data_IF_765019275282
#
_entry.id   IF_765019275282
#
_cell.length_a   1.000
_cell.length_b   1.000
_cell.length_c   1.000
_cell.angle_alpha   90.00
_cell.angle_beta   90.00
_cell.angle_gamma   90.00
#
_symmetry.space_group_name_H-M   'P 1'
#
loop_
_entity.id
_entity.type
_entity.pdbx_description
1 polymer ?
#
# COMPACT_ATOMS: atom_id res chain seq x y z
N UNK A 1 12.85 -31.86 19.24
CA UNK A 1 13.92 -30.77 18.78
C UNK A 1 14.85 -30.69 18.05
N UNK A 2 14.82 -32.10 16.74
CA UNK A 2 15.36 -31.73 15.40
C UNK A 2 14.77 -31.34 14.62
N UNK A 3 13.70 -31.78 14.16
CA UNK A 3 12.18 -31.47 13.85
C UNK A 3 12.08 -29.98 13.50
N UNK A 4 11.91 -29.35 14.96
CA UNK A 4 11.71 -28.19 15.21
C UNK A 4 12.85 -27.60 14.99
N UNK A 5 13.90 -27.45 15.06
CA UNK A 5 15.29 -27.01 14.53
C UNK A 5 15.42 -26.94 12.99
N UNK A 6 15.05 -28.26 12.48
CA UNK A 6 15.23 -27.83 10.94
C UNK A 6 14.23 -27.38 10.24
N UNK A 7 13.03 -27.24 10.75
CA UNK A 7 11.61 -26.59 10.43
C UNK A 7 12.12 -24.83 10.58
N UNK A 8 12.70 -24.69 11.84
CA UNK A 8 12.87 -23.00 12.41
C UNK A 8 13.84 -22.63 10.74
N UNK A 9 15.41 -23.69 10.96
CA UNK A 9 15.94 -23.12 9.74
C UNK A 9 15.74 -22.59 8.28
N UNK A 10 14.84 -23.86 8.06
CA UNK A 10 14.39 -23.82 6.23
C UNK A 10 13.38 -22.61 6.10
N UNK A 11 12.55 -22.13 7.33
CA UNK A 11 11.39 -21.08 7.71
C UNK A 11 12.65 -19.85 7.31
N UNK A 12 13.68 -19.81 8.25
CA UNK A 12 14.69 -18.69 7.97
C UNK A 12 15.05 -18.57 6.62
N UNK A 13 15.86 -19.50 6.24
CA UNK A 13 16.31 -19.86 4.83
C UNK A 13 15.92 -19.25 3.98
N UNK A 14 14.25 -19.77 3.83
CA UNK A 14 12.98 -19.47 2.78
C UNK A 14 13.05 -17.47 3.17
N UNK A 15 12.70 -17.41 4.46
CA UNK A 15 12.41 -15.84 4.41
C UNK A 15 13.22 -14.75 3.76
N UNK A 16 14.51 -15.21 4.02
CA UNK A 16 15.46 -14.65 3.52
C UNK A 16 15.95 -14.37 1.84
N UNK A 17 15.35 -15.51 1.38
CA UNK A 17 15.55 -15.79 -0.03
C UNK A 17 14.05 -15.35 -0.99
N UNK A 18 13.24 -15.34 -0.28
CA UNK A 18 11.58 -15.24 -1.06
C UNK A 18 10.75 -14.66 -0.22
N UNK A 19 9.86 -13.97 -1.18
CA UNK A 19 8.79 -13.06 -0.70
C UNK A 19 7.96 -14.04 0.48
N UNK A 20 6.98 -13.39 1.80
CA UNK A 20 6.63 -14.04 2.67
C UNK A 20 5.53 -15.05 1.45
N UNK A 21 4.48 -16.02 1.93
CA UNK A 21 3.52 -16.77 0.95
C UNK A 21 2.27 -16.12 1.15
N UNK A 22 2.13 -15.22 2.56
CA UNK A 22 1.13 -14.44 2.93
C UNK A 22 1.66 -12.85 3.17
N UNK A 23 1.05 -11.86 2.11
CA UNK A 23 1.59 -10.46 2.54
C UNK A 23 0.35 -9.74 3.40
N UNK A 24 0.68 -9.33 4.66
CA UNK A 24 -0.46 -8.67 5.52
C UNK A 24 -0.54 -7.13 5.55
N UNK A 25 0.34 -6.48 4.52
CA UNK A 25 1.11 -5.23 4.45
C UNK A 25 -0.25 -4.54 3.46
N UNK A 26 -0.50 -3.35 3.43
CA UNK A 26 -1.44 -2.32 2.89
C UNK A 26 -1.50 -2.68 1.48
N UNK A 27 -0.31 -2.57 1.35
CA UNK A 27 0.27 -3.24 -0.45
C UNK A 27 0.14 -4.40 -0.96
N UNK A 28 -0.80 -5.54 0.10
CA UNK A 28 -0.90 -6.92 -0.89
C UNK A 28 -1.78 -7.12 -2.34
N UNK A 29 -1.46 -7.81 -2.85
CA UNK A 29 -2.20 -8.50 -3.91
C UNK A 29 -3.70 -8.33 -4.00
N UNK A 30 -4.13 -8.12 -4.64
CA UNK A 30 -5.40 -7.37 -4.80
C UNK A 30 -5.87 -6.12 -4.39
N UNK A 31 -5.30 -5.63 -3.72
CA UNK A 31 -4.92 -3.92 -3.02
C UNK A 31 -5.61 -3.08 -4.56
N UNK A 32 -6.36 -2.27 -4.47
CA UNK A 32 -6.71 -1.35 -5.45
C UNK A 32 -6.06 -0.03 -4.55
N UNK A 33 -4.73 0.85 -5.36
CA UNK A 33 -4.33 2.26 -4.62
C UNK A 33 -5.29 3.34 -4.86
N UNK A 34 -5.86 3.47 -6.45
CA UNK A 34 -6.35 4.43 -6.54
C UNK A 34 -8.06 4.67 -5.55
N UNK A 35 -8.38 3.38 -5.11
CA UNK A 35 -9.55 3.34 -4.17
C UNK A 35 -9.00 3.64 -2.69
N UNK A 36 -8.02 3.15 -2.16
CA UNK A 36 -7.38 3.69 -0.81
C UNK A 36 -6.75 4.93 -0.85
N UNK A 37 -6.37 5.97 -2.33
CA UNK A 37 -6.16 7.00 -2.02
C UNK A 37 -7.65 7.65 -1.66
N UNK A 38 -8.35 7.60 -2.31
CA UNK A 38 -9.60 8.22 -2.77
C UNK A 38 -10.37 8.48 -1.28
N UNK A 39 -10.20 7.06 -0.51
CA UNK A 39 -10.89 6.78 0.82
C UNK A 39 -9.76 7.51 1.97
N UNK A 40 -8.37 8.19 2.04
CA UNK A 40 -7.47 8.56 2.46
C UNK A 40 -8.05 9.98 2.30
N UNK A 41 -8.28 10.53 1.40
CA UNK A 41 -9.01 11.65 1.36
C UNK A 41 -10.35 11.87 1.58
N UNK A 42 -11.20 11.53 1.46
CA UNK A 42 -12.53 11.48 2.70
C UNK A 42 -12.53 10.65 3.51
N UNK A 43 -12.75 11.75 4.59
CA UNK A 43 -13.10 11.34 6.21
C UNK A 43 -14.67 10.22 6.30
N UNK A 44 -13.89 8.98 6.46
CA UNK A 44 -15.06 8.13 6.74
C UNK A 44 -15.09 7.75 8.55
N UNK A 45 -15.69 9.11 9.22
CA UNK A 45 -15.53 8.70 10.71
C UNK A 45 -16.71 7.93 11.40
N UNK A 46 -16.08 8.09 12.56
CA UNK A 46 -16.99 6.31 13.97
C UNK A 46 -18.04 7.15 13.91
N UNK A 47 -19.29 6.28 13.39
CA UNK A 47 -20.55 6.95 14.20
C UNK A 47 -21.04 6.27 15.06
N UNK A 48 -21.18 7.44 15.96
CA UNK A 48 -21.72 7.23 17.58
C UNK A 48 -23.35 7.51 17.42
N UNK A 49 -23.97 6.88 18.71
CA UNK A 49 -25.11 7.00 18.93
C UNK A 49 -24.61 7.21 20.52
N UNK A 50 -25.62 8.69 20.48
CA UNK A 50 -26.08 9.40 22.19
C UNK A 50 -27.21 8.35 23.06
N UNK A 51 -27.04 7.57 23.99
CA UNK A 51 -27.95 7.38 24.90
C UNK A 51 -28.20 8.48 26.02
N UNK A 52 -29.06 8.16 26.48
CA UNK A 52 -29.32 9.28 27.51
C UNK A 52 -29.95 9.12 28.97
N UNK A 53 -29.36 8.81 30.09
CA UNK A 53 -30.00 8.09 30.81
C UNK A 53 -30.72 9.32 31.90
N UNK A 54 -31.63 9.13 32.02
CA UNK A 54 -32.54 10.59 33.01
C UNK A 54 -33.48 9.79 33.65
N UNK A 55 -33.48 9.97 35.28
CA UNK A 55 -34.68 9.86 36.17
C UNK A 55 -36.13 10.01 36.02
N UNK A 56 -37.13 9.16 35.85
CA UNK A 56 -38.23 9.77 35.63
C UNK A 56 -39.12 8.94 36.48
N UNK A 57 -39.87 9.38 37.25
CA UNK A 57 -40.77 8.55 38.59
C UNK A 57 -39.65 7.97 39.66
N UNK A 58 -38.70 8.70 39.49
CA UNK A 58 -37.91 7.95 40.59
C UNK A 58 -36.94 6.57 40.40
N UNK A 59 -37.04 6.40 38.83
CA UNK A 59 -36.66 5.07 37.98
C UNK A 59 -35.37 5.25 36.97
N UNK A 60 -34.63 5.24 36.43
CA UNK A 60 -33.18 5.51 35.22
C UNK A 60 -34.27 5.05 34.53
N UNK A 61 -34.44 5.44 33.72
CA UNK A 61 -34.18 5.34 32.18
C UNK A 61 -33.40 5.89 31.35
N UNK A 62 -32.99 5.21 29.51
CA UNK A 62 -32.16 4.80 28.84
C UNK A 62 -33.24 5.62 27.54
N UNK A 63 -32.51 6.83 26.99
CA UNK A 63 -33.13 7.01 26.10
C UNK A 63 -32.34 7.72 25.03
N UNK A 64 -32.90 7.82 23.43
CA UNK A 64 -32.39 8.22 22.07
C UNK A 64 -32.31 9.78 21.98
N UNK A 65 -31.16 10.10 21.24
CA UNK A 65 -31.45 11.90 21.55
C UNK A 65 -32.91 12.49 20.36
N UNK A 66 -33.50 11.39 19.73
CA UNK A 66 -34.58 12.15 18.83
C UNK A 66 -35.61 11.96 20.16
N UNK A 67 -35.85 11.09 20.74
CA UNK A 67 -37.03 10.66 22.36
C UNK A 67 -36.93 12.29 23.15
N UNK A 68 -35.74 13.06 22.94
CA UNK A 68 -35.84 14.68 23.65
C UNK A 68 -36.15 14.98 25.34
N UNK A 69 -35.73 13.49 26.01
CA UNK A 69 -35.94 13.31 26.96
C UNK A 69 -36.09 14.54 28.66
N UNK A 70 -34.98 15.50 27.91
CA UNK A 70 -35.00 17.09 28.68
C UNK A 70 -36.21 17.83 28.22
N UNK A 71 -37.00 17.59 27.83
CA UNK A 71 -38.55 17.85 27.49
C UNK A 71 -39.90 17.20 28.72
N UNK A 72 -39.21 15.99 28.83
CA UNK A 72 -40.14 15.48 29.72
C UNK A 72 -39.87 16.14 31.52
N UNK A 73 -41.47 16.74 31.84
CA UNK A 73 -41.83 17.08 33.12
C UNK A 73 -41.31 16.02 34.38
N UNK A 74 -40.32 16.43 35.24
CA UNK A 74 -39.56 16.20 36.14
C UNK A 74 -39.06 15.17 36.09
N UNK A 75 -38.44 15.21 34.99
CA UNK A 75 -36.96 14.32 34.81
C UNK A 75 -35.76 15.29 34.47
N UNK A 76 -34.76 14.22 35.81
CA UNK A 76 -33.66 14.56 35.89
C UNK A 76 -32.57 14.03 35.55
N UNK A 77 -31.40 15.00 34.70
CA UNK A 77 -30.49 14.14 33.65
C UNK A 77 -29.81 13.29 34.96
N UNK A 78 -29.33 11.73 34.63
CA UNK A 78 -28.29 11.04 35.36
C UNK A 78 -26.94 11.16 34.44
N UNK A 79 -27.34 10.83 33.50
CA UNK A 79 -25.41 10.58 32.67
C UNK A 79 -25.79 10.46 31.53
N UNK A 80 -24.82 10.14 30.19
CA UNK A 80 -25.01 10.03 28.96
C UNK A 80 -24.01 9.44 28.47
N UNK A 81 -24.22 8.36 27.81
CA UNK A 81 -22.97 7.50 27.11
C UNK A 81 -23.16 7.58 25.30
N UNK A 82 -22.10 7.25 25.12
CA UNK A 82 -21.75 7.42 23.82
C UNK A 82 -21.44 6.16 23.33
N UNK A 83 -22.17 5.32 21.97
CA UNK A 83 -21.37 3.76 21.46
C UNK A 83 -21.91 4.31 20.53
N UNK A 84 -20.40 3.43 20.40
CA UNK A 84 -19.40 3.71 18.99
C UNK A 84 -21.07 2.40 18.16
N UNK A 85 -21.43 2.59 17.36
CA UNK A 85 -21.92 1.78 16.26
C UNK A 85 -21.73 1.38 15.15
N UNK A 86 -20.71 2.22 14.13
CA UNK A 86 -20.04 2.24 13.42
C UNK A 86 -18.50 2.72 13.26
N UNK A 87 -17.60 1.75 13.18
CA UNK A 87 -16.03 2.07 13.43
C UNK A 87 -15.76 3.08 11.90
N UNK A 88 -15.66 4.14 11.64
CA UNK A 88 -14.70 4.69 10.66
C UNK A 88 -14.32 3.79 9.75
N UNK A 89 -13.35 4.67 8.44
CA UNK A 89 -12.37 3.91 7.86
C UNK A 89 -11.33 5.36 7.92
N UNK A 90 -10.54 4.34 7.82
CA UNK A 90 -8.88 5.14 8.21
C UNK A 90 -8.15 3.98 7.15
N UNK A 91 -7.36 4.85 5.54
CA UNK A 91 -7.03 4.07 4.64
C UNK A 91 -5.97 4.04 5.11
N UNK A 92 -4.84 2.78 5.20
CA UNK A 92 -3.64 2.73 5.68
C UNK A 92 -2.33 2.57 4.39
N UNK A 93 -3.69 3.13 3.26
CA UNK A 93 -2.59 3.93 2.31
C UNK A 93 -2.82 5.13 2.16
N UNK A 94 -1.41 5.93 3.05
CA UNK A 94 -1.28 7.30 2.93
C UNK A 94 -0.78 7.83 1.86
N UNK A 95 -0.08 9.04 1.75
CA UNK A 95 0.78 9.29 0.94
C UNK A 95 1.53 8.55 -0.22
N UNK A 96 0.55 7.52 -0.61
CA UNK A 96 1.24 7.15 -1.92
C UNK A 96 1.79 8.40 -3.18
N UNK A 97 2.90 8.27 -3.78
CA UNK A 97 2.91 9.58 -4.90
C UNK A 97 4.16 8.79 -5.92
N UNK A 98 3.96 9.05 -7.22
CA UNK A 98 4.71 8.53 -8.10
C UNK A 98 5.77 9.99 -8.86
N UNK A 99 6.48 10.29 -8.59
CA UNK A 99 7.24 11.57 -8.76
C UNK A 99 7.81 11.52 -9.96
N UNK A 100 8.20 12.74 -10.87
CA UNK A 100 9.15 12.38 -11.93
C UNK A 100 10.61 13.18 -11.24
N UNK A 101 11.65 12.75 -12.10
CA UNK A 101 12.37 13.34 -11.79
C UNK A 101 12.85 14.92 -11.69
N UNK A 102 11.73 15.71 -12.31
CA UNK A 102 11.78 16.97 -12.45
C UNK A 102 10.08 17.65 -10.94
N UNK A 103 10.04 16.40 -10.11
CA UNK A 103 9.26 16.78 -9.41
C UNK A 103 7.72 16.96 -9.41
N UNK A 104 7.38 16.42 -10.78
CA UNK A 104 5.70 16.29 -11.41
C UNK A 104 5.25 14.72 -10.62
N UNK A 105 4.00 14.96 -9.89
CA UNK A 105 3.67 14.32 -9.44
C UNK A 105 2.74 13.55 -10.72
N UNK A 106 2.86 12.41 -11.27
CA UNK A 106 2.23 10.98 -11.83
C UNK A 106 1.74 10.16 -11.68
N UNK A 107 1.48 10.10 -10.44
CA UNK A 107 0.45 9.28 -9.55
C UNK A 107 -0.77 8.92 -10.44
N UNK A 108 -1.92 9.73 -10.52
CA UNK A 108 -3.47 9.79 -11.17
C UNK A 108 -2.78 9.15 -12.73
N UNK A 109 -2.11 9.55 -13.34
CA UNK A 109 -1.83 9.22 -14.86
C UNK A 109 -1.42 7.66 -14.74
N UNK A 110 -0.09 7.58 -13.83
CA UNK A 110 0.05 6.16 -13.87
C UNK A 110 -0.91 5.23 -13.34
N UNK A 111 -1.32 5.31 -12.52
CA UNK A 111 -2.17 4.50 -11.62
C UNK A 111 -3.64 3.79 -12.82
N UNK A 112 -3.82 4.47 -13.57
CA UNK A 112 -4.61 4.43 -15.10
C UNK A 112 -4.18 3.58 -15.80
N UNK A 113 -2.91 3.01 -16.11
CA UNK A 113 -2.77 2.22 -16.51
C UNK A 113 -2.84 0.74 -16.90
N UNK A 114 -2.63 0.19 -17.82
CA UNK A 114 -3.27 -1.08 -17.93
C UNK A 114 -0.94 -1.85 -17.71
N UNK A 115 -1.68 -3.02 -17.02
CA UNK A 115 0.24 -3.59 -17.41
C UNK A 115 1.50 -2.92 -16.79
N UNK A 116 1.22 -1.64 -16.04
CA UNK A 116 2.45 -0.97 -15.75
C UNK A 116 2.74 -1.52 -14.24
N UNK A 117 4.54 -1.97 -14.81
CA UNK A 117 5.38 -2.62 -13.86
C UNK A 117 6.41 -1.12 -13.00
N UNK A 118 6.37 -1.64 -11.78
CA UNK A 118 7.28 -0.82 -11.06
C UNK A 118 8.44 -1.61 -10.82
N UNK A 119 9.61 -1.65 -11.01
CA UNK A 119 10.52 -2.28 -10.15
C UNK A 119 11.22 -0.93 -9.52
N UNK A 120 11.14 -1.48 -7.99
CA UNK A 120 11.45 -0.80 -7.02
C UNK A 120 12.54 -0.98 -6.61
N UNK A 121 13.67 -0.23 -5.68
CA UNK A 121 15.01 -0.15 -5.04
C UNK A 121 15.14 0.26 -4.38
N UNK A 122 15.26 0.17 -2.86
CA UNK A 122 14.68 1.36 -2.18
C UNK A 122 16.95 1.79 -1.66
N UNK A 123 17.96 1.19 -2.28
CA UNK A 123 19.21 0.79 -2.31
C UNK A 123 19.48 1.22 -4.04
N UNK A 124 19.55 1.86 -4.37
CA UNK A 124 19.65 2.07 -6.32
C UNK A 124 21.09 1.78 -6.15
N UNK A 125 22.04 2.26 -5.25
CA UNK A 125 23.25 2.64 -5.83
C UNK A 125 24.00 1.17 -5.64
N UNK A 126 23.24 0.65 -4.67
CA UNK A 126 24.34 -0.95 -4.29
C UNK A 126 23.57 -1.87 -5.44
N UNK A 127 23.05 -2.04 -6.31
CA UNK A 127 22.46 -2.60 -7.42
C UNK A 127 23.93 -2.89 -8.65
N UNK A 128 24.67 -3.28 -8.71
CA UNK A 128 26.33 -3.64 -9.76
C UNK A 128 26.14 -4.96 -10.15
N UNK A 129 27.15 -5.39 -10.88
CA UNK A 129 27.23 -6.42 -11.49
C UNK A 129 26.70 -6.86 -12.52
N UNK A 130 26.00 -8.02 -12.51
CA UNK A 130 25.27 -9.30 -12.86
C UNK A 130 23.90 -8.62 -12.83
N UNK A 131 23.42 -8.12 -11.71
CA UNK A 131 21.95 -7.33 -11.44
C UNK A 131 21.63 -6.68 -12.11
N UNK A 132 22.65 -5.74 -12.48
CA UNK A 132 22.38 -4.57 -13.15
C UNK A 132 22.36 -4.99 -14.35
N UNK A 133 23.20 -5.60 -15.04
CA UNK A 133 23.09 -6.59 -16.80
C UNK A 133 21.61 -6.30 -16.75
N UNK A 134 21.41 -7.78 -15.76
CA UNK A 134 19.96 -8.35 -15.83
C UNK A 134 18.49 -6.96 -16.43
N UNK A 135 19.02 -6.25 -15.10
CA UNK A 135 17.56 -5.20 -15.30
C UNK A 135 17.39 -4.34 -16.64
N UNK A 136 19.01 -4.03 -17.09
CA UNK A 136 19.11 -3.42 -18.26
C UNK A 136 18.40 -4.26 -19.19
N UNK A 137 18.32 -4.76 -19.49
CA UNK A 137 18.07 -6.26 -20.36
C UNK A 137 16.60 -6.55 -20.45
N UNK A 138 16.25 -6.61 -18.91
CA UNK A 138 14.48 -6.85 -18.71
C UNK A 138 13.64 -5.15 -19.06
N UNK A 139 14.09 -4.00 -18.95
CA UNK A 139 13.69 -3.08 -19.43
C UNK A 139 13.70 -3.06 -20.90
N UNK A 140 14.99 -3.12 -21.91
CA UNK A 140 14.80 -3.57 -23.42
C UNK A 140 14.06 -4.44 -23.88
N UNK A 141 13.77 -5.75 -23.29
CA UNK A 141 12.68 -6.57 -23.51
C UNK A 141 11.48 -5.99 -23.05
N UNK A 142 11.11 -5.61 -22.55
CA UNK A 142 9.70 -4.93 -21.86
C UNK A 142 9.27 -4.02 -22.85
N UNK A 143 10.20 -2.77 -23.17
CA UNK A 143 9.96 -1.85 -24.09
C UNK A 143 9.40 -2.24 -25.43
N UNK A 144 10.92 -3.16 -26.30
CA UNK A 144 10.35 -3.51 -27.31
C UNK A 144 8.89 -4.10 -27.29
N UNK A 145 8.28 -4.91 -26.37
CA UNK A 145 7.40 -5.84 -26.34
C UNK A 145 5.84 -4.65 -25.85
N UNK A 146 6.55 -3.16 -26.03
CA UNK A 146 5.25 -2.58 -25.57
C UNK A 146 4.60 -2.30 -23.91
N UNK A 147 5.05 -2.88 -22.58
CA UNK A 147 5.24 -2.63 -21.80
C UNK A 147 5.43 -1.47 -21.15
N UNK A 148 4.25 -0.69 -20.75
CA UNK A 148 5.23 0.22 -19.77
C UNK A 148 5.64 0.07 -18.33
N UNK A 149 7.32 -0.10 -17.97
CA UNK A 149 7.67 -0.13 -16.89
C UNK A 149 9.06 1.16 -16.61
N UNK A 150 8.75 1.12 -14.65
CA UNK A 150 9.68 2.78 -14.76
C UNK A 150 10.30 1.60 -13.38
N UNK A 151 11.42 2.49 -13.10
CA UNK A 151 12.13 2.40 -11.58
C UNK A 151 11.34 3.00 -10.80
N UNK A 152 11.52 2.98 -9.37
CA UNK A 152 10.61 3.65 -8.38
C UNK A 152 11.45 3.51 -7.19
N UNK A 153 12.15 4.51 -6.97
CA UNK A 153 13.43 4.78 -6.29
C UNK A 153 12.77 6.04 -4.70
N UNK A 154 13.96 5.68 -4.26
CA UNK A 154 13.60 6.80 -2.82
C UNK A 154 13.71 8.04 -3.53
N UNK A 155 13.00 9.23 -2.84
CA UNK A 155 13.00 10.56 -3.14
C UNK A 155 14.47 11.03 -2.90
N UNK A 156 15.35 10.67 -1.41
CA UNK A 156 16.25 11.01 -1.06
C UNK A 156 17.40 10.61 -2.52
N UNK A 157 17.19 9.92 -3.71
CA UNK A 157 17.81 9.16 -4.13
C UNK A 157 18.14 10.53 -5.43
N UNK A 158 16.63 11.33 -5.48
CA UNK A 158 16.55 12.31 -6.98
C UNK A 158 17.78 13.06 -6.78
N UNK A 159 17.80 12.87 -8.31
CA UNK A 159 19.10 13.92 -8.73
C UNK A 159 20.34 13.83 -8.62
N UNK A 160 20.39 12.44 -7.92
CA UNK A 160 21.53 11.52 -7.74
C UNK A 160 22.07 10.75 -9.08
N UNK A 161 23.06 10.88 -9.79
CA UNK A 161 23.46 10.05 -10.87
C UNK A 161 24.00 8.40 -10.47
N UNK A 162 23.06 7.58 -9.92
CA UNK A 162 23.05 6.32 -9.76
C UNK A 162 23.98 5.83 -10.95
N UNK A 163 25.00 5.22 -10.33
CA UNK A 163 25.71 4.09 -11.34
C UNK A 163 25.30 3.49 -12.48
N UNK A 164 25.35 4.00 -13.30
CA UNK A 164 24.75 3.51 -15.13
C UNK A 164 23.59 2.37 -14.73
N UNK A 165 22.61 3.18 -14.42
CA UNK A 165 21.17 2.60 -15.67
C UNK A 165 20.97 3.89 -16.54
N UNK A 166 20.52 3.67 -17.55
CA UNK A 166 20.05 4.46 -18.68
C UNK A 166 18.56 4.37 -18.54
N UNK A 167 18.17 4.67 -17.12
CA UNK A 167 16.53 5.04 -17.03
C UNK A 167 16.20 6.37 -17.41
N UNK A 168 16.76 6.88 -18.50
CA UNK A 168 16.68 8.28 -18.99
C UNK A 168 14.75 8.48 -19.02
N UNK A 169 13.92 9.26 -18.23
CA UNK A 169 12.69 9.14 -18.15
C UNK A 169 12.02 8.05 -17.70
N UNK A 170 12.70 7.16 -17.04
CA UNK A 170 12.19 5.95 -16.59
C UNK A 170 12.22 5.96 -14.91
N UNK A 171 12.50 7.15 -14.55
CA UNK A 171 12.67 6.92 -13.01
C UNK A 171 11.37 7.75 -12.12
N UNK A 172 10.82 7.21 -11.16
CA UNK A 172 9.74 7.36 -10.51
C UNK A 172 10.48 7.88 -9.22
N UNK A 173 10.08 8.48 -8.37
CA UNK A 173 10.25 8.79 -6.85
C UNK A 173 9.53 8.72 -5.64
N UNK A 174 9.39 8.43 -4.54
CA UNK A 174 8.74 8.63 -3.24
C UNK A 174 9.16 7.82 -2.18
N UNK A 175 8.74 8.22 -1.31
CA UNK A 175 9.22 8.08 0.43
C UNK A 175 10.00 6.90 0.27
N UNK A 176 10.70 6.97 1.39
CA UNK A 176 11.43 5.02 1.62
C UNK A 176 10.61 4.24 2.12
N UNK A 177 10.03 4.99 3.37
CA UNK A 177 9.09 4.05 4.30
C UNK A 177 8.02 3.09 3.58
N UNK A 178 7.51 4.26 2.67
CA UNK A 178 6.38 3.84 1.29
C UNK A 178 6.87 2.75 0.99
N UNK A 179 8.35 2.71 -0.13
CA UNK A 179 8.76 1.48 -1.03
C UNK A 179 8.95 0.23 0.24
N UNK A 180 9.54 0.41 0.77
CA UNK A 180 9.51 -0.78 1.80
C UNK A 180 8.60 -1.69 2.53
N UNK A 181 7.70 -0.49 2.54
CA UNK A 181 6.56 -1.11 3.01
C UNK A 181 5.29 -1.61 1.73
N UNK A 182 5.74 -1.41 0.65
CA UNK A 182 5.03 -1.77 -1.13
C UNK A 182 5.53 -2.99 -0.97
N UNK A 183 6.68 -3.41 -0.95
CA UNK A 183 8.10 -4.67 -1.26
C UNK A 183 8.75 -4.65 -0.52
N UNK A 184 9.12 -6.05 -0.05
CA UNK A 184 10.09 -6.71 0.46
C UNK A 184 11.96 -6.85 -0.01
N UNK A 185 11.87 -7.29 -1.63
CA UNK A 185 12.03 -7.61 -2.68
C UNK A 185 13.26 -6.16 -2.15
N UNK A 186 14.64 -6.45 -2.77
CA UNK A 186 14.81 -5.03 -3.42
C UNK A 186 16.12 -5.67 -4.27
N UNK A 187 16.31 -5.41 -5.48
CA UNK A 187 15.19 -4.68 -6.09
C UNK A 187 13.70 -5.86 -6.12
N UNK A 188 12.75 -5.44 -5.90
CA UNK A 188 11.37 -5.59 -6.16
C UNK A 188 10.52 -5.08 -6.99
N UNK A 189 9.78 -5.78 -7.36
CA UNK A 189 8.88 -5.83 -8.72
C UNK A 189 7.37 -5.94 -8.89
N UNK A 190 6.74 -5.17 -8.95
CA UNK A 190 4.95 -4.85 -8.89
C UNK A 190 4.73 -4.52 -10.12
N UNK A 191 3.62 -5.41 -10.32
CA UNK A 191 2.89 -5.44 -11.77
C UNK A 191 1.49 -4.54 -11.35
N UNK A 192 0.67 -3.88 -11.86
CA UNK A 192 -0.19 -2.83 -11.55
C UNK A 192 -1.08 -3.00 -12.53
N UNK A 193 -2.71 -3.35 -12.55
CA UNK A 193 -3.45 -2.83 -13.67
C UNK A 193 -4.76 -1.95 -13.36
N UNK A 194 -4.68 -0.79 -14.16
CA UNK A 194 -5.53 0.57 -12.74
C UNK A 194 -5.71 0.74 -11.82
N UNK A 195 -4.34 0.61 -11.06
CA UNK A 195 -4.35 0.74 -9.97
C UNK A 195 -4.40 0.01 -8.71
N UNK A 196 -5.07 -1.64 -9.61
CA UNK A 196 -4.78 -2.92 -8.78
C UNK A 196 -3.45 -3.31 -8.49
N UNK A 197 -2.94 -3.77 -7.43
CA UNK A 197 -1.53 -4.74 -7.75
C UNK A 197 -2.15 -6.19 -7.80
N UNK A 198 -1.88 -6.34 -9.05
CA UNK A 198 -1.51 -8.08 -9.40
C UNK A 198 -0.93 -8.91 -9.51
N UNK A 199 0.35 -8.49 -9.09
CA UNK A 199 1.38 -9.19 -8.59
C UNK A 199 2.91 -8.66 -7.97
N UNK A 200 3.40 -9.05 -7.36
CA UNK A 200 4.56 -8.69 -6.47
C UNK A 200 5.53 -10.05 -6.85
N UNK A 201 6.53 -9.51 -7.17
CA UNK A 201 8.09 -10.76 -7.33
C UNK A 201 9.52 -10.17 -6.69
N UNK A 202 10.61 -10.73 -6.15
CA UNK A 202 11.39 -10.12 -6.10
C UNK A 202 11.94 -10.69 -7.98
N UNK A 203 13.17 -9.30 -8.23
CA UNK A 203 13.74 -8.61 -9.25
C UNK A 203 14.08 -10.30 -10.23
N UNK A 204 14.90 -11.23 -9.55
CA UNK A 204 15.14 -12.93 -9.77
C UNK A 204 13.85 -13.45 -10.37
N UNK A 205 12.86 -13.08 -10.50
CA UNK A 205 11.33 -13.54 -10.67
C UNK A 205 10.69 -12.49 -11.49
N UNK A 206 11.17 -11.85 -12.40
CA UNK A 206 10.41 -10.68 -12.68
C UNK A 206 10.00 -11.34 -14.33
N UNK A 207 10.62 -12.51 -14.95
CA UNK A 207 9.79 -13.22 -15.82
C UNK A 207 8.23 -13.70 -15.48
N UNK A 208 7.79 -13.55 -14.69
CA UNK A 208 6.75 -13.91 -13.69
C UNK A 208 5.58 -12.94 -14.27
N UNK A 209 6.29 -11.71 -13.85
CA UNK A 209 5.40 -10.43 -13.96
C UNK A 209 5.06 -10.35 -15.54
N UNK A 210 6.30 -10.54 -16.47
CA UNK A 210 6.22 -10.32 -17.94
C UNK A 210 4.83 -11.14 -18.62
N UNK A 211 5.28 -13.10 -18.12
CA UNK A 211 4.30 -13.75 -18.34
C UNK A 211 3.12 -13.57 -18.45
N UNK A 212 2.71 -12.60 -17.05
CA UNK A 212 1.20 -12.47 -16.67
C UNK A 212 0.71 -11.07 -17.28
N UNK A 213 1.42 -10.17 -17.95
CA UNK A 213 1.07 -9.18 -18.97
C UNK A 213 0.58 -9.97 -20.04
N UNK A 214 0.92 -10.57 -20.54
CA UNK A 214 0.56 -11.41 -21.76
C UNK A 214 -0.93 -11.86 -21.39
N UNK A 215 -0.91 -12.37 -20.86
CA UNK A 215 -2.54 -13.02 -20.37
C UNK A 215 -3.66 -12.64 -20.15
N UNK A 216 -3.30 -10.96 -19.89
CA UNK A 216 -4.60 -9.86 -19.45
C UNK A 216 -5.11 -9.48 -20.97
#
# INVERSE_FOLDING_TARGET
MLFTLISALAIGIYIISFLPIKDFRPYSIGTDILKEIDRSEREDPDIYEMKWIYRVDGKDKVFSTEQEPWNIEGAEFVDRKRILIKKGYESPIKNFYLLSKEDKDLTSELLQRENLILITSYEPFEIEGETQKELIKWRDDFIKQGVEIYFLLPISTMGKASNSYTLDNLELYMDDTTLKTIIRANPGVILLNKGVIIGKWSLRDIKKAYDLTLKQ
#
